data_IF_282152793088
#
_entry.id   IF_282152793088
#
_cell.length_a   1.000
_cell.length_b   1.000
_cell.length_c   1.000
_cell.angle_alpha   90.00
_cell.angle_beta   90.00
_cell.angle_gamma   90.00
#
_symmetry.space_group_name_H-M   'P 1'
#
loop_
_entity.id
_entity.type
_entity.pdbx_description
1 polymer ?
#
# COMPACT_ATOMS: atom_id res chain seq x y z
N UNK A 1 16.31 -2.88 1.99
CA UNK A 1 15.74 -3.96 2.13
C UNK A 1 14.53 -3.93 2.37
N UNK A 2 13.88 -4.43 2.00
CA UNK A 2 12.09 -4.74 2.06
C UNK A 2 12.25 -5.47 3.55
N UNK A 3 11.21 -5.22 4.16
CA UNK A 3 10.97 -6.65 5.17
C UNK A 3 10.13 -7.36 5.05
N UNK A 4 9.91 -8.66 4.58
CA UNK A 4 8.55 -9.49 4.52
C UNK A 4 7.57 -9.01 5.81
N UNK A 5 6.60 -8.65 6.03
CA UNK A 5 5.35 -8.53 6.84
C UNK A 5 4.01 -9.82 6.86
N UNK A 6 3.81 -10.29 7.86
CA UNK A 6 2.38 -11.39 8.11
C UNK A 6 1.44 -10.70 8.40
N UNK A 7 0.80 -10.92 6.88
CA UNK A 7 -0.48 -10.32 6.41
C UNK A 7 -1.21 -9.78 8.26
N UNK A 8 -1.38 -11.15 8.14
CA UNK A 8 -2.67 -11.62 9.32
C UNK A 8 -2.34 -11.13 10.74
N UNK A 9 -1.03 -11.02 11.26
CA UNK A 9 -0.64 -10.02 12.82
C UNK A 9 -0.80 -8.57 11.64
N UNK A 10 -0.97 -8.04 10.76
CA UNK A 10 -0.73 -6.71 10.78
C UNK A 10 -2.26 -6.23 11.02
N UNK A 11 -2.89 -7.13 10.36
CA UNK A 11 -4.88 -7.10 10.05
C UNK A 11 -4.78 -7.14 11.45
N UNK A 12 -4.29 -7.89 12.80
CA UNK A 12 -4.92 -7.91 14.19
C UNK A 12 -4.24 -7.06 14.78
N UNK A 13 -3.27 -6.60 14.72
CA UNK A 13 -2.18 -5.19 15.16
C UNK A 13 -3.16 -4.23 15.19
N UNK A 14 -3.67 -3.70 13.92
CA UNK A 14 -4.48 -2.89 13.46
C UNK A 14 -5.68 -2.56 14.10
N UNK A 15 -6.63 -3.98 14.65
CA UNK A 15 -7.92 -4.11 15.33
C UNK A 15 -7.38 -3.85 16.80
N UNK A 16 -6.49 -4.34 17.69
CA UNK A 16 -6.10 -4.41 18.47
C UNK A 16 -5.56 -3.02 19.13
N UNK A 17 -5.04 -2.53 17.87
CA UNK A 17 -4.24 -0.68 18.18
C UNK A 17 -4.91 0.47 17.89
N UNK A 18 -6.29 -0.08 17.74
CA UNK A 18 -7.83 0.82 17.27
C UNK A 18 -7.34 1.65 16.06
N UNK A 19 -6.59 1.09 15.39
CA UNK A 19 -6.46 1.80 13.54
C UNK A 19 -4.57 2.32 13.71
N UNK A 20 -4.34 2.87 15.49
CA UNK A 20 -3.01 2.96 15.15
C UNK A 20 -1.99 2.44 14.12
N UNK A 21 -1.76 1.03 14.17
CA UNK A 21 -1.18 -0.10 13.44
C UNK A 21 -0.86 0.18 12.22
N UNK A 22 -2.47 0.41 11.94
CA UNK A 22 -3.06 0.48 10.10
C UNK A 22 -2.44 2.11 9.85
N UNK A 23 -1.88 2.81 10.77
CA UNK A 23 -1.07 3.88 10.36
C UNK A 23 0.22 3.95 10.14
N UNK A 24 0.85 2.73 10.82
CA UNK A 24 2.50 2.93 10.37
C UNK A 24 2.53 1.84 9.53
N UNK A 25 1.35 1.04 9.27
CA UNK A 25 1.73 -0.27 8.34
C UNK A 25 0.69 0.57 6.60
N UNK A 26 0.66 1.57 6.57
CA UNK A 26 0.25 2.08 5.29
C UNK A 26 1.45 3.26 5.22
N UNK A 27 2.16 3.67 5.91
CA UNK A 27 3.28 4.16 5.90
C UNK A 27 4.38 3.85 5.19
N UNK A 28 4.98 2.53 6.19
CA UNK A 28 5.38 1.55 5.94
C UNK A 28 5.57 0.52 4.78
N UNK A 29 4.00 0.62 4.20
CA UNK A 29 4.09 -0.30 3.07
C UNK A 29 3.88 0.28 1.41
N UNK A 30 3.59 1.85 1.81
CA UNK A 30 3.95 2.98 0.42
C UNK A 30 5.52 2.71 0.69
N UNK A 31 6.27 3.47 1.50
CA UNK A 31 7.45 3.95 1.56
C UNK A 31 8.10 2.33 0.51
N UNK A 32 8.05 0.96 1.04
CA UNK A 32 8.30 -0.48 0.14
C UNK A 32 7.92 -0.28 -1.05
N UNK A 33 6.67 -0.30 -1.74
CA UNK A 33 6.54 -0.22 -2.92
C UNK A 33 7.15 1.03 -3.35
N UNK A 34 7.67 2.33 -3.07
CA UNK A 34 8.29 3.47 -3.72
C UNK A 34 9.62 2.73 -4.13
N UNK A 35 10.09 2.08 -2.90
CA UNK A 35 11.75 1.40 -2.90
C UNK A 35 11.98 0.35 -4.15
N UNK A 36 10.36 -0.54 -4.03
CA UNK A 36 10.57 -1.90 -4.90
C UNK A 36 10.34 -1.17 -6.29
N UNK A 37 9.40 -0.24 -6.75
CA UNK A 37 9.45 0.63 -8.27
C UNK A 37 10.17 1.91 -8.45
N UNK A 38 11.58 1.73 -7.89
CA UNK A 38 12.38 2.89 -7.89
C UNK A 38 11.91 4.40 -7.77
N UNK A 39 10.42 4.93 -7.54
CA UNK A 39 10.05 5.67 -7.30
C UNK A 39 10.39 6.08 -5.52
N UNK A 40 11.47 6.74 -5.60
CA UNK A 40 11.53 7.25 -3.98
C UNK A 40 11.30 8.12 -3.79
N UNK A 41 10.17 9.12 -4.43
CA UNK A 41 9.76 9.81 -4.03
C UNK A 41 8.30 9.69 -3.55
N UNK A 42 7.66 8.47 -3.49
CA UNK A 42 6.68 7.93 -3.38
C UNK A 42 6.81 7.29 -1.75
N UNK A 43 6.63 8.13 -1.04
CA UNK A 43 6.83 8.02 0.38
C UNK A 43 5.26 8.21 0.92
N UNK A 44 5.39 7.18 2.09
CA UNK A 44 4.44 6.86 2.99
C UNK A 44 3.83 8.17 3.94
N UNK A 45 5.04 9.05 4.57
CA UNK A 45 4.62 10.08 4.92
C UNK A 45 3.54 11.16 4.52
N UNK A 46 4.27 11.28 2.78
CA UNK A 46 3.90 12.29 2.53
C UNK A 46 2.60 11.80 1.87
N UNK A 47 2.02 10.35 1.51
CA UNK A 47 0.53 10.22 1.28
C UNK A 47 -0.18 9.89 2.74
N UNK A 48 0.46 9.99 3.81
CA UNK A 48 -0.58 9.85 4.87
C UNK A 48 -1.04 11.31 5.22
N UNK A 49 0.04 12.19 5.30
CA UNK A 49 -0.45 13.60 5.57
C UNK A 49 -1.32 13.90 4.52
N UNK A 50 -1.21 13.77 2.94
CA UNK A 50 -2.24 14.45 2.42
C UNK A 50 -3.45 13.69 2.62
N UNK A 51 -3.82 12.48 3.13
CA UNK A 51 -4.96 11.74 3.23
C UNK A 51 -5.53 12.40 4.94
N UNK A 52 -4.68 13.06 5.39
CA UNK A 52 -4.92 13.77 6.48
C UNK A 52 -6.10 15.13 6.26
N UNK A 53 -4.78 15.67 5.62
CA UNK A 53 -5.42 17.11 4.69
C UNK A 53 -6.67 17.14 4.08
N UNK A 54 -6.79 16.23 3.53
CA UNK A 54 -8.08 16.30 2.65
C UNK A 54 -9.18 15.20 3.38
N UNK A 55 -8.95 14.80 4.44
CA UNK A 55 -10.30 13.80 5.06
C UNK A 55 -10.46 13.09 4.54
N UNK A 56 -9.26 11.84 3.96
CA UNK A 56 -9.46 10.60 3.69
C UNK A 56 -9.57 10.81 2.12
N UNK A 57 -9.95 11.84 1.27
CA UNK A 57 -10.26 11.79 -0.17
C UNK A 57 -8.61 11.08 -0.99
N UNK A 58 -7.82 11.66 -0.23
CA UNK A 58 -6.68 11.10 -0.93
C UNK A 58 -6.12 9.71 -1.08
N UNK A 59 -6.71 9.15 0.08
CA UNK A 59 -6.84 7.60 0.21
C UNK A 59 -7.03 7.06 -1.42
N UNK A 60 -8.07 7.39 -2.12
CA UNK A 60 -8.48 7.24 -3.39
C UNK A 60 -7.62 7.09 -4.40
N UNK A 61 -7.03 8.16 -4.47
CA UNK A 61 -5.48 8.54 -5.37
C UNK A 61 -4.02 7.84 -5.12
N UNK A 62 -4.02 7.46 -3.89
CA UNK A 62 -3.11 6.35 -3.36
C UNK A 62 -3.43 5.26 -3.19
N UNK A 63 -4.74 4.88 -3.20
CA UNK A 63 -4.89 3.29 -3.77
C UNK A 63 -4.66 2.99 -5.63
N UNK A 64 -4.86 4.12 -6.32
CA UNK A 64 -4.92 4.29 -7.80
C UNK A 64 -2.80 4.13 -8.03
N UNK A 65 -2.58 4.69 -7.11
CA UNK A 65 -1.07 5.11 -7.33
C UNK A 65 -0.12 3.82 -6.89
N UNK A 66 -0.50 3.09 -5.92
CA UNK A 66 0.59 2.28 -4.79
C UNK A 66 -0.45 1.03 -6.44
N UNK A 67 -0.87 1.05 -6.81
CA UNK A 67 -1.33 -0.33 -7.89
C UNK A 67 -0.40 -0.02 -9.06
N UNK A 68 -0.13 1.16 -9.58
CA UNK A 68 0.62 1.33 -10.71
C UNK A 68 2.36 0.80 -10.19
N UNK A 69 2.87 1.74 -8.89
CA UNK A 69 4.06 1.09 -8.53
C UNK A 69 4.31 -0.04 -8.46
N UNK A 70 3.63 -1.00 -7.42
CA UNK A 70 3.71 -2.34 -7.64
C UNK A 70 3.59 -3.07 -9.45
N UNK A 71 3.35 -2.56 -10.03
CA UNK A 71 2.44 -3.38 -11.50
C UNK A 71 4.54 -2.77 -12.05
N UNK A 72 4.81 -1.50 -11.77
CA UNK A 72 6.25 -1.16 -12.28
C UNK A 72 7.23 -1.89 -11.65
N UNK A 73 6.94 -2.14 -10.19
CA UNK A 73 8.22 -3.08 -9.55
C UNK A 73 8.45 -4.94 -9.81
N UNK A 74 7.06 -5.10 -10.52
CA UNK A 74 6.84 -6.68 -11.18
C UNK A 74 7.68 -6.58 -12.67
N UNK A 75 7.18 -5.57 -13.11
CA UNK A 75 7.97 -5.37 -14.91
C UNK A 75 9.60 -4.86 -14.53
N UNK A 76 10.14 -3.92 -13.21
CA UNK A 76 11.41 -3.95 -13.14
C UNK A 76 11.95 -5.56 -12.77
N UNK A 77 11.54 -5.96 -11.99
CA UNK A 77 11.68 -7.87 -11.95
C UNK A 77 11.78 -8.63 -13.24
N UNK A 78 11.25 -8.65 -14.28
CA UNK A 78 10.76 -9.17 -15.48
C UNK A 78 9.73 -10.58 -14.97
N UNK A 79 8.80 -9.96 -14.00
CA UNK A 79 7.38 -10.32 -13.77
C UNK A 79 6.29 -9.64 -15.08
N UNK A 80 5.40 -10.76 -15.22
CA UNK A 80 4.17 -10.00 -15.82
C UNK A 80 3.47 -9.42 -14.82
N UNK A 81 3.61 -8.43 -15.42
CA UNK A 81 2.55 -6.91 -14.44
C UNK A 81 1.11 -7.36 -14.40
N UNK A 82 0.90 -7.12 -13.15
CA UNK A 82 -0.86 -7.36 -13.05
C UNK A 82 -1.28 -6.07 -11.97
N UNK A 83 -2.00 -5.43 -12.78
CA UNK A 83 -2.63 -3.68 -12.53
C UNK A 83 -3.31 -3.87 -11.68
N UNK A 84 -3.64 -3.56 -10.49
CA UNK A 84 -4.64 -4.11 -9.66
C UNK A 84 -5.21 -2.43 -9.31
N UNK A 85 -4.52 -1.36 -9.89
CA UNK A 85 -5.15 0.29 -9.38
C UNK A 85 -6.51 0.05 -9.31
N UNK A 86 -7.68 -0.22 -10.39
CA UNK A 86 -8.48 0.39 -10.33
C UNK A 86 -9.15 -0.54 -8.78
N UNK A 87 -9.12 -2.21 -8.91
CA UNK A 87 -9.50 -3.07 -8.03
C UNK A 87 -9.09 -1.79 -6.24
N UNK A 88 -8.24 -1.47 -6.27
CA UNK A 88 -7.59 -0.81 -5.21
C UNK A 88 -8.58 0.16 -4.98
N UNK A 89 -8.49 1.12 -5.63
CA UNK A 89 -10.00 2.43 -5.84
C UNK A 89 -10.92 1.59 -5.67
N UNK A 90 -11.63 1.13 -5.92
CA UNK A 90 -13.12 0.61 -5.66
C UNK A 90 -13.40 -0.11 -4.32
N UNK A 91 -12.02 -1.12 -3.87
CA UNK A 91 -12.16 -1.41 -2.71
C UNK A 91 -11.95 -0.26 -1.56
N UNK A 92 -11.24 0.90 -1.57
CA UNK A 92 -11.32 1.98 -1.09
C UNK A 92 -12.36 2.76 -1.00
N UNK A 93 -12.96 2.58 -1.74
CA UNK A 93 -14.56 3.23 -2.01
C UNK A 93 -16.05 2.79 -0.68
N UNK A 94 -15.74 1.34 -1.10
CA UNK A 94 -16.41 0.17 -0.20
C UNK A 94 -16.08 0.39 1.22
N UNK A 95 -14.77 1.38 1.68
CA UNK A 95 -14.63 1.08 3.02
C UNK A 95 -13.71 0.11 3.39
N UNK A 96 -13.29 -0.91 2.19
CA UNK A 96 -12.38 -1.83 2.26
C UNK A 96 -10.82 -1.77 2.29
N UNK A 97 -10.42 -0.76 2.66
CA UNK A 97 -9.34 -0.07 2.79
C UNK A 97 -8.07 -1.41 3.04
N UNK A 98 -8.23 -2.08 4.37
CA UNK A 98 -7.63 -3.17 4.93
C UNK A 98 -7.25 -4.17 3.79
N UNK A 99 -8.28 -4.31 3.17
CA UNK A 99 -8.10 -5.14 1.84
C UNK A 99 -7.32 -4.59 0.72
N UNK A 100 -7.09 -3.36 0.41
CA UNK A 100 -6.34 -3.24 0.01
C UNK A 100 -5.00 -3.39 0.33
N UNK A 101 -4.35 -3.03 1.57
CA UNK A 101 -3.14 -3.39 2.68
C UNK A 101 -2.90 -4.77 2.21
N UNK A 102 -3.79 -5.41 2.38
CA UNK A 102 -2.96 -7.16 2.11
C UNK A 102 -2.62 -7.37 1.67
N UNK A 103 -3.82 -7.43 -0.01
CA UNK A 103 -3.20 -7.10 -1.32
C UNK A 103 -1.63 -7.07 -1.72
N UNK A 104 -1.37 -5.55 -1.35
CA UNK A 104 -0.81 -4.79 -1.79
C UNK A 104 0.89 -5.23 -1.10
N UNK A 105 0.37 -5.69 0.34
CA UNK A 105 1.53 -6.69 1.11
C UNK A 105 1.52 -7.90 0.47
N UNK A 106 0.86 -8.92 0.06
CA UNK A 106 1.03 -9.78 -0.25
C UNK A 106 2.20 -9.82 -1.47
N UNK A 107 1.64 -8.82 -2.43
CA UNK A 107 2.80 -8.36 -3.88
C UNK A 107 4.02 -8.08 -3.26
N UNK A 108 4.28 -6.64 -2.14
CA UNK A 108 5.61 -6.81 -1.50
C UNK A 108 6.28 -7.67 -1.17
N UNK A 109 6.08 -9.00 -0.89
CA UNK A 109 6.48 -9.47 0.04
C UNK A 109 7.09 -10.74 -1.12
N UNK A 110 6.20 -11.14 -2.18
CA UNK A 110 6.50 -11.67 -3.28
C UNK A 110 7.90 -11.18 -3.92
N UNK A 111 7.91 -9.61 -4.11
CA UNK A 111 8.78 -8.82 -4.97
C UNK A 111 9.77 -8.69 -3.95
N UNK A 112 10.21 -8.99 -2.77
CA UNK A 112 10.89 -8.54 -1.60
C UNK A 112 12.13 -9.74 -1.41
#
# INVERSE_FOLDING_TARGET
MVQQRGIVLAIILTLITCGIYGIYWFIVLTNDAGKLSGDYSFTGGKHFLLTLVTCGIWSFVWAYQIGKNIAEAQRQRGMVPVDNSVLYVVLTIFGLSIVTYALVQSDVNRLA
#
